data_IF_776235155647
#
_entry.id   IF_776235155647
#
_cell.length_a   1.000
_cell.length_b   1.000
_cell.length_c   1.000
_cell.angle_alpha   90.00
_cell.angle_beta   90.00
_cell.angle_gamma   90.00
#
_symmetry.space_group_name_H-M   'P 1'
#
loop_
_entity.id
_entity.type
_entity.pdbx_description
1 polymer ?
#
# COMPACT_ATOMS: atom_id res chain seq x y z
N UNK A 1 -33.31 10.88 -16.77
CA UNK A 1 -33.56 9.54 -16.22
C UNK A 1 -31.89 9.01 -16.15
N UNK A 2 -31.68 8.55 -15.06
CA UNK A 2 -30.49 8.02 -13.94
C UNK A 2 -30.24 6.87 -14.91
N UNK A 3 -29.22 6.82 -15.52
CA UNK A 3 -28.34 5.40 -15.80
C UNK A 3 -27.29 5.59 -15.13
N UNK A 4 -26.97 5.14 -13.55
CA UNK A 4 -26.50 5.48 -12.39
C UNK A 4 -25.96 3.29 -12.96
N UNK A 5 -24.91 2.87 -13.58
CA UNK A 5 -24.99 1.33 -13.81
C UNK A 5 -24.56 0.85 -12.25
N UNK A 6 -25.14 -0.21 -12.21
CA UNK A 6 -25.24 -1.22 -11.11
C UNK A 6 -23.63 -1.43 -10.93
N UNK A 7 -22.84 -0.91 -9.83
CA UNK A 7 -21.60 -1.32 -9.62
C UNK A 7 -21.86 -2.79 -9.21
N UNK A 8 -21.41 -3.61 -10.04
CA UNK A 8 -21.67 -4.92 -9.88
C UNK A 8 -21.04 -5.43 -8.31
N UNK A 9 -21.35 -5.53 -7.35
CA UNK A 9 -21.00 -6.07 -5.75
C UNK A 9 -19.99 -6.93 -5.95
N UNK A 10 -19.94 -8.11 -6.76
CA UNK A 10 -19.04 -8.99 -7.05
C UNK A 10 -17.82 -8.45 -7.29
N UNK A 11 -17.75 -7.21 -8.16
CA UNK A 11 -16.48 -6.66 -8.74
C UNK A 11 -16.02 -5.98 -7.18
N UNK A 12 -17.01 -5.18 -6.78
CA UNK A 12 -16.13 -3.99 -5.29
C UNK A 12 -15.56 -5.29 -4.59
N UNK A 13 -16.06 -6.39 -4.13
CA UNK A 13 -14.89 -7.12 -3.26
C UNK A 13 -13.79 -8.45 -3.79
N UNK A 14 -14.34 -8.84 -5.69
CA UNK A 14 -12.89 -9.49 -5.96
C UNK A 14 -11.63 -9.46 -5.80
N UNK A 15 -10.97 -8.55 -5.15
CA UNK A 15 -9.39 -7.94 -4.89
C UNK A 15 -9.58 -8.54 -3.50
N UNK A 16 -10.45 -8.55 -3.03
CA UNK A 16 -10.16 -8.80 -1.09
C UNK A 16 -9.76 -10.47 -1.25
N UNK A 17 -10.86 -11.62 -2.21
CA UNK A 17 -10.28 -12.79 -2.41
C UNK A 17 -9.34 -13.37 -3.26
N UNK A 18 -9.01 -12.29 -4.04
CA UNK A 18 -7.70 -12.55 -4.54
C UNK A 18 -6.33 -12.09 -4.08
N UNK A 19 -6.56 -11.56 -2.79
CA UNK A 19 -5.48 -10.93 -2.18
C UNK A 19 -5.31 -11.93 -0.55
N UNK A 20 -6.35 -12.29 -0.75
CA UNK A 20 -6.38 -13.77 0.90
C UNK A 20 -5.70 -14.73 -0.32
N UNK A 21 -6.39 -15.21 -1.63
CA UNK A 21 -5.38 -16.35 -1.88
C UNK A 21 -4.18 -16.51 -2.12
N UNK A 22 -3.56 -14.73 -2.33
CA UNK A 22 -2.28 -14.35 -2.24
C UNK A 22 -1.58 -14.57 -1.17
N UNK A 23 -2.62 -14.00 -0.08
CA UNK A 23 -1.85 -14.20 1.44
C UNK A 23 -1.78 -15.75 1.71
N UNK A 24 -2.81 -16.49 1.78
CA UNK A 24 -2.76 -17.84 1.90
C UNK A 24 -1.72 -18.47 1.15
N UNK A 25 -1.31 -18.44 -0.06
CA UNK A 25 -0.18 -18.91 -0.41
C UNK A 25 1.12 -19.02 -0.09
N UNK A 26 1.44 -17.33 -0.18
CA UNK A 26 2.98 -17.23 0.41
C UNK A 26 2.56 -16.04 1.33
N UNK A 27 2.73 -16.30 2.55
CA UNK A 27 2.70 -15.23 3.81
C UNK A 27 3.92 -14.49 3.98
N UNK A 28 4.73 -15.38 3.84
CA UNK A 28 6.12 -14.49 4.09
C UNK A 28 6.33 -13.34 2.62
N UNK A 29 5.67 -13.82 1.49
CA UNK A 29 6.22 -12.63 0.69
C UNK A 29 5.29 -11.35 0.62
N UNK A 30 4.00 -11.74 0.97
CA UNK A 30 2.38 -10.91 1.07
C UNK A 30 2.85 -9.74 1.34
N UNK A 31 3.61 -9.15 1.97
CA UNK A 31 4.22 -7.62 2.71
C UNK A 31 4.22 -7.38 0.97
N UNK A 32 5.89 -7.68 0.58
CA UNK A 32 6.94 -7.14 -0.39
C UNK A 32 5.60 -7.04 -1.26
N UNK A 33 4.67 -7.88 -1.88
CA UNK A 33 3.89 -7.89 -3.06
C UNK A 33 2.59 -7.02 -2.62
N UNK A 34 2.10 -6.48 -1.72
CA UNK A 34 1.34 -5.25 -1.08
C UNK A 34 2.35 -4.32 -1.79
N UNK A 35 3.41 -4.10 -1.02
CA UNK A 35 4.31 -2.82 -1.69
C UNK A 35 4.38 -2.59 -2.89
N UNK A 36 4.95 -3.65 -3.70
CA UNK A 36 4.48 -3.76 -5.37
C UNK A 36 3.21 -3.14 -5.62
N UNK A 37 2.09 -3.60 -5.32
CA UNK A 37 0.95 -3.39 -5.58
C UNK A 37 0.78 -1.63 -5.34
N UNK A 38 1.32 -1.05 -4.13
CA UNK A 38 0.88 0.69 -3.93
C UNK A 38 1.60 1.23 -4.59
N UNK A 39 3.39 0.28 -5.10
CA UNK A 39 4.01 1.20 -5.91
C UNK A 39 3.29 1.54 -7.50
N UNK A 40 2.86 0.69 -7.87
CA UNK A 40 2.05 0.84 -9.29
C UNK A 40 1.12 1.58 -9.15
N UNK A 41 0.51 1.35 -8.14
CA UNK A 41 -0.63 2.57 -7.78
C UNK A 41 -0.75 4.02 -7.74
N UNK A 42 0.50 4.29 -6.91
CA UNK A 42 1.18 5.36 -6.79
C UNK A 42 2.23 5.69 -8.58
N UNK A 43 2.64 5.20 -8.98
CA UNK A 43 3.42 5.33 -10.18
C UNK A 43 2.60 5.50 -11.47
N UNK A 44 1.85 4.30 -11.69
CA UNK A 44 0.21 4.24 -12.80
C UNK A 44 -0.70 4.57 -13.05
N UNK A 45 -1.32 5.71 -11.87
CA UNK A 45 -2.40 5.47 -11.23
C UNK A 45 -2.56 6.79 -10.95
N UNK A 46 -1.67 7.53 -9.83
CA UNK A 46 -1.45 8.45 -9.47
C UNK A 46 -0.60 9.51 -9.76
N UNK A 47 0.56 9.18 -10.85
CA UNK A 47 1.68 9.69 -11.46
C UNK A 47 2.36 10.52 -10.25
N UNK A 48 2.98 9.51 -9.77
CA UNK A 48 3.53 9.58 -8.09
C UNK A 48 5.27 9.80 -8.90
N UNK A 49 6.30 9.98 -8.70
CA UNK A 49 7.67 9.30 -8.77
C UNK A 49 8.25 9.17 -7.37
N UNK A 50 8.54 7.46 -7.18
CA UNK A 50 9.17 6.99 -6.33
C UNK A 50 10.78 7.49 -6.94
N UNK A 51 11.47 7.68 -5.82
CA UNK A 51 12.86 8.28 -5.53
C UNK A 51 13.56 7.35 -4.82
N UNK A 52 13.14 6.79 -3.95
CA UNK A 52 13.52 5.64 -2.97
C UNK A 52 12.41 4.46 -3.30
N UNK A 53 12.81 3.29 -2.98
CA UNK A 53 12.37 1.90 -3.21
C UNK A 53 12.88 0.96 -2.17
N UNK A 54 12.87 0.36 -1.07
CA UNK A 54 13.58 -0.42 0.08
C UNK A 54 12.75 -1.37 0.35
N UNK A 55 13.17 -2.40 -0.03
CA UNK A 55 12.74 -4.17 0.55
C UNK A 55 13.67 -4.38 1.86
N UNK A 56 14.78 -3.65 2.73
CA UNK A 56 15.23 -3.83 2.98
C UNK A 56 16.38 -2.93 4.41
N UNK A 57 15.44 -1.16 3.52
CA UNK A 57 16.40 -0.02 3.73
C UNK A 57 15.60 0.40 4.97
N UNK A 58 15.79 1.60 5.42
CA UNK A 58 15.61 1.99 6.72
C UNK A 58 13.97 2.89 6.83
N UNK A 59 13.81 2.97 5.10
CA UNK A 59 12.25 2.65 4.47
C UNK A 59 11.80 2.46 3.36
N UNK A 60 10.68 1.94 3.17
CA UNK A 60 9.93 0.92 2.81
C UNK A 60 9.89 1.80 1.22
N UNK A 61 9.32 3.61 1.26
CA UNK A 61 9.26 4.04 0.01
C UNK A 61 8.88 5.58 -0.12
N UNK A 62 9.95 6.06 -0.90
CA UNK A 62 10.02 7.50 -0.67
C UNK A 62 9.35 8.12 -2.43
N UNK A 63 8.48 9.35 -2.09
CA UNK A 63 8.25 9.20 -3.29
C UNK A 63 7.50 10.85 -3.60
N UNK A 64 7.58 11.47 -4.70
CA UNK A 64 6.95 12.95 -5.22
C UNK A 64 5.71 12.39 -5.69
N UNK A 65 4.44 13.46 -5.04
CA UNK A 65 3.27 13.24 -5.78
C UNK A 65 3.24 14.71 -5.63
N UNK A 66 2.59 15.26 -7.34
CA UNK A 66 2.91 17.21 -7.05
C UNK A 66 3.66 17.61 -6.48
N UNK A 67 4.03 18.40 -5.89
CA UNK A 67 5.12 19.13 -5.45
C UNK A 67 5.54 18.95 -4.09
N UNK A 68 4.66 17.78 -3.15
CA UNK A 68 4.76 17.24 -1.83
C UNK A 68 5.72 15.92 -1.73
N UNK A 69 6.79 15.91 -0.87
CA UNK A 69 7.65 14.58 -0.72
C UNK A 69 7.11 13.88 0.16
N UNK A 70 6.79 12.60 0.07
CA UNK A 70 6.26 11.86 0.95
C UNK A 70 7.31 10.60 1.35
N UNK A 71 7.20 10.20 2.57
CA UNK A 71 8.20 9.05 3.26
C UNK A 71 7.25 8.13 4.01
N UNK A 72 7.27 6.66 3.64
CA UNK A 72 6.26 5.81 3.71
C UNK A 72 6.77 4.34 4.18
N UNK A 73 6.41 3.94 5.26
CA UNK A 73 6.25 2.54 5.58
C UNK A 73 5.40 1.96 5.23
N UNK A 74 5.26 0.62 4.55
CA UNK A 74 4.05 -0.19 4.29
C UNK A 74 4.20 -1.83 5.11
N UNK A 75 2.75 -1.76 5.77
CA UNK A 75 2.68 -2.85 7.12
C UNK A 75 1.42 -3.54 6.37
N UNK A 76 1.40 -4.94 5.97
CA UNK A 76 -0.07 -5.50 6.12
C UNK A 76 -0.21 -6.04 7.60
N UNK A 77 -1.44 -6.04 8.03
CA UNK A 77 -2.23 -7.15 8.84
C UNK A 77 -3.21 -7.56 8.70
N UNK A 78 -3.46 -8.57 9.42
CA UNK A 78 -4.96 -9.11 9.29
C UNK A 78 -5.59 -9.37 10.80
N UNK A 79 -4.53 -8.41 12.26
CA UNK A 79 -4.45 -8.71 13.66
C UNK A 79 -5.94 -7.47 13.72
N UNK A 80 -6.27 -7.57 14.73
CA UNK A 80 -6.89 -5.96 15.38
C UNK A 80 -6.42 -5.03 15.74
N UNK A 81 -5.04 -5.22 16.10
CA UNK A 81 -3.89 -4.55 16.59
C UNK A 81 -2.99 -4.44 15.34
N UNK A 82 -1.80 -3.00 15.62
CA UNK A 82 -0.43 -3.03 14.48
C UNK A 82 -0.02 -2.17 15.48
N UNK A 83 0.96 -2.56 16.05
CA UNK A 83 2.58 -1.90 16.75
C UNK A 83 3.28 -1.39 15.73
N UNK A 84 3.24 0.35 16.00
CA UNK A 84 3.86 0.93 15.07
C UNK A 84 5.77 1.95 15.56
N UNK A 85 5.93 0.69 16.81
CA UNK A 85 7.09 1.45 17.06
C UNK A 85 8.55 1.86 16.27
N UNK A 86 8.84 0.18 15.55
CA UNK A 86 9.80 0.02 14.65
C UNK A 86 9.13 1.39 13.16
N UNK A 87 8.40 1.19 12.98
CA UNK A 87 7.86 2.36 11.39
C UNK A 87 7.81 3.54 12.14
N UNK A 88 7.89 3.60 13.09
CA UNK A 88 7.71 5.28 13.95
C UNK A 88 9.38 5.70 14.08
N UNK A 89 10.51 5.04 14.50
CA UNK A 89 11.55 4.98 14.55
C UNK A 89 12.11 5.33 12.93
N UNK A 90 11.89 4.36 12.50
CA UNK A 90 12.58 4.39 10.81
C UNK A 90 12.06 5.66 10.45
N UNK A 91 10.63 6.48 10.27
CA UNK A 91 10.33 7.47 9.63
C UNK A 91 10.58 8.91 10.59
N UNK A 92 10.48 8.75 11.79
CA UNK A 92 10.63 10.36 12.51
C UNK A 92 11.69 11.09 12.62
N UNK A 93 12.94 10.63 11.75
CA UNK A 93 13.91 11.65 11.32
C UNK A 93 13.87 12.15 10.24
N UNK A 94 12.82 11.43 9.34
CA UNK A 94 13.08 11.50 7.71
C UNK A 94 12.47 13.00 7.05
N UNK A 95 13.48 13.34 5.89
CA UNK A 95 12.81 14.52 5.61
C UNK A 95 11.16 14.72 4.57
N UNK A 96 9.92 15.27 5.03
CA UNK A 96 9.20 15.29 3.86
C UNK A 96 7.72 15.20 4.86
N UNK A 97 6.40 14.86 4.21
CA UNK A 97 5.17 14.11 4.71
C UNK A 97 5.40 12.52 4.86
N UNK A 98 5.82 12.34 6.20
CA UNK A 98 5.69 11.15 7.08
C UNK A 98 4.60 10.30 6.87
N UNK A 99 4.42 9.00 6.57
CA UNK A 99 3.71 8.22 6.32
C UNK A 99 3.55 6.57 7.03
N UNK A 100 2.79 6.19 7.37
CA UNK A 100 2.39 4.69 7.47
C UNK A 100 1.25 4.14 6.69
N UNK A 101 1.85 3.49 5.69
CA UNK A 101 0.55 3.07 5.26
C UNK A 101 0.17 1.36 5.37
N UNK A 102 -1.13 1.38 6.50
CA UNK A 102 -1.44 -0.36 6.59
C UNK A 102 -2.19 -1.03 6.14
N UNK A 103 -2.21 -2.08 5.25
CA UNK A 103 -2.78 -2.77 4.43
C UNK A 103 -3.69 -3.64 5.29
N UNK A 104 -4.85 -3.31 5.72
CA UNK A 104 -5.73 -4.59 6.42
C UNK A 104 -6.50 -5.49 5.90
N UNK A 105 -5.45 -6.17 5.57
CA UNK A 105 -6.63 -7.87 4.88
C UNK A 105 -7.82 -8.41 5.65
N UNK A 106 -8.56 -7.61 6.75
CA UNK A 106 -9.53 -7.67 7.28
C UNK A 106 -10.85 -7.71 6.43
N UNK A 107 -11.94 -8.05 6.06
CA UNK A 107 -13.04 -7.84 4.85
C UNK A 107 -14.01 -7.04 5.53
N UNK A 108 -13.54 -5.72 4.79
CA UNK A 108 -13.77 -5.95 3.25
C UNK A 108 -11.81 -5.04 3.75
N UNK A 109 -11.22 -5.67 2.52
CA UNK A 109 -9.63 -5.25 2.84
C UNK A 109 -9.68 -3.77 2.50
N UNK A 110 -8.61 -2.89 2.91
CA UNK A 110 -8.44 -1.63 3.20
C UNK A 110 -7.21 -1.06 3.38
N UNK A 111 -6.70 0.10 2.84
CA UNK A 111 -5.57 0.65 3.36
C UNK A 111 -6.25 1.98 4.27
N UNK A 112 -5.06 1.87 5.39
CA UNK A 112 -5.28 3.00 6.33
C UNK A 112 -3.69 4.17 6.29
N UNK A 113 -3.82 5.05 5.73
CA UNK A 113 -2.69 5.59 4.95
C UNK A 113 -2.90 6.67 6.43
N UNK A 114 -1.78 6.58 7.47
CA UNK A 114 -1.89 7.18 9.00
C UNK A 114 -0.87 8.87 8.49
N UNK A 115 -1.05 10.01 8.95
CA UNK A 115 0.23 10.74 9.34
C UNK A 115 1.05 10.40 10.41
N UNK A 116 2.15 10.39 10.43
CA UNK A 116 3.00 10.11 11.80
C UNK A 116 3.11 11.28 12.77
N UNK A 117 2.92 12.49 12.18
CA UNK A 117 3.03 13.70 12.96
C UNK A 117 1.98 13.16 14.32
N UNK A 118 1.20 12.93 14.09
CA UNK A 118 -0.03 13.15 15.49
C UNK A 118 0.07 11.60 16.34
N UNK A 119 1.05 10.45 15.86
CA UNK A 119 0.85 9.10 16.59
C UNK A 119 2.04 9.01 17.80
N UNK A 120 2.43 8.65 18.39
CA UNK A 120 3.27 8.05 19.35
C UNK A 120 3.80 6.71 18.86
N UNK A 121 5.25 6.00 18.94
CA UNK A 121 5.44 4.65 18.99
C UNK A 121 4.85 3.53 19.81
N UNK A 122 3.69 3.59 19.68
CA UNK A 122 2.77 2.11 20.77
C UNK A 122 1.99 1.38 19.94
N UNK A 123 1.10 0.60 20.53
CA UNK A 123 0.36 -0.46 19.80
C UNK A 123 -1.23 0.13 19.20
N UNK A 124 -1.77 0.52 18.77
CA UNK A 124 -2.81 0.28 18.52
C UNK A 124 -4.45 -0.19 17.45
N UNK A 125 -5.20 0.13 17.92
CA UNK A 125 -6.11 -0.72 17.87
C UNK A 125 -7.02 -0.18 16.19
N UNK A 126 -6.42 -1.49 15.06
CA UNK A 126 -6.47 -0.96 13.78
C UNK A 126 -7.75 0.60 13.57
N UNK A 127 -8.96 0.50 14.08
CA UNK A 127 -10.08 0.89 13.80
C UNK A 127 -9.51 2.57 14.49
N UNK A 128 -8.79 2.79 15.26
CA UNK A 128 -8.90 3.97 15.94
C UNK A 128 -7.31 4.76 15.23
N UNK A 129 -7.00 4.15 14.35
CA UNK A 129 -5.73 4.77 13.61
C UNK A 129 -6.83 5.39 12.35
N UNK A 130 -8.38 5.15 12.23
CA UNK A 130 -8.59 6.14 11.25
C UNK A 130 -9.19 7.78 11.96
N UNK A 131 -8.85 7.81 13.05
CA UNK A 131 -8.36 9.61 13.57
C UNK A 131 -7.32 10.21 12.70
N UNK A 132 -6.27 8.98 12.85
CA UNK A 132 -5.28 9.64 11.73
C UNK A 132 -4.73 10.04 10.10
N UNK A 133 -5.68 9.49 9.66
CA UNK A 133 -5.55 9.65 8.14
C UNK A 133 -4.89 10.91 7.45
N UNK A 134 -4.26 10.44 6.27
CA UNK A 134 -4.32 11.35 5.33
C UNK A 134 -5.48 11.01 5.06
N UNK A 135 -6.63 11.64 4.90
CA UNK A 135 -7.82 11.41 4.14
C UNK A 135 -7.80 11.29 2.61
N UNK A 136 -6.89 12.34 2.10
CA UNK A 136 -6.90 12.49 0.60
C UNK A 136 -6.23 11.41 0.13
N UNK A 137 -4.78 11.27 0.49
CA UNK A 137 -4.05 9.61 -0.07
C UNK A 137 -4.50 8.57 0.52
N UNK A 138 -5.01 8.69 1.28
CA UNK A 138 -5.86 7.22 1.54
C UNK A 138 -7.21 7.22 0.08
N UNK A 139 -8.19 8.03 0.19
CA UNK A 139 -9.05 8.29 -0.65
C UNK A 139 -8.47 7.48 -2.10
N UNK A 140 -7.68 8.30 -2.37
CA UNK A 140 -6.87 7.95 -3.70
C UNK A 140 -6.57 6.79 -4.52
N UNK A 141 -5.74 6.28 -3.47
CA UNK A 141 -4.87 5.12 -3.48
C UNK A 141 -6.42 4.26 -3.17
N UNK A 142 -7.58 4.45 -2.46
CA UNK A 142 -8.08 2.97 -2.20
C UNK A 142 -9.35 3.16 -3.49
N UNK A 143 -9.20 4.23 -3.98
CA UNK A 143 -9.99 4.35 -5.48
C UNK A 143 -9.20 3.64 -7.08
N UNK A 144 -7.90 3.02 -6.75
CA UNK A 144 -7.26 3.02 -8.24
C UNK A 144 -6.55 0.91 -7.36
N UNK A 145 -6.35 1.32 -5.95
CA UNK A 145 -5.82 -0.24 -5.74
C UNK A 145 -6.79 -1.51 -6.21
N UNK A 146 -7.66 -1.49 -6.32
CA UNK A 146 -8.08 -2.74 -6.81
C UNK A 146 -8.34 -3.16 -8.35
N UNK A 147 -8.34 -1.63 -8.81
CA UNK A 147 -7.91 -2.03 -10.61
C UNK A 147 -6.24 -2.88 -10.53
N UNK A 148 -5.27 -2.18 -9.50
CA UNK A 148 -4.22 -2.68 -9.59
C UNK A 148 -4.03 -4.06 -8.96
N UNK A 149 -4.37 -4.13 -8.30
CA UNK A 149 -4.67 -5.91 -7.78
C UNK A 149 -5.18 -6.96 -9.27
N UNK A 150 -6.53 -6.38 -9.71
CA UNK A 150 -6.83 -7.50 -10.68
C UNK A 150 -5.90 -7.51 -11.94
N UNK A 151 -5.05 -6.27 -12.23
CA UNK A 151 -4.56 -6.24 -13.11
C UNK A 151 -2.93 -7.08 -13.09
N UNK A 152 -2.34 -7.37 -11.90
CA UNK A 152 -1.22 -7.61 -11.50
C UNK A 152 -1.27 -9.36 -10.57
N UNK A 153 -2.45 -9.44 -10.25
CA UNK A 153 -2.78 -11.03 -9.85
C UNK A 153 -2.06 -12.14 -10.40
N UNK A 154 -2.50 -12.02 -12.07
CA UNK A 154 -2.27 -13.35 -12.83
C UNK A 154 -0.60 -13.63 -12.80
N UNK A 155 -0.07 -11.97 -12.96
CA UNK A 155 1.30 -12.08 -13.20
C UNK A 155 1.99 -12.65 -12.13
N UNK A 156 1.49 -12.63 -10.82
CA UNK A 156 1.85 -12.94 -9.58
C UNK A 156 1.24 -14.19 -9.32
N UNK A 157 -0.22 -15.13 -9.36
CA UNK A 157 -0.01 -15.97 -9.71
C UNK A 157 0.77 -16.98 -10.58
N UNK A 158 1.27 -16.47 -11.60
CA UNK A 158 1.85 -17.49 -12.43
C UNK A 158 3.34 -17.31 -12.01
N UNK A 159 3.81 -16.34 -11.28
CA UNK A 159 5.44 -16.22 -11.51
C UNK A 159 5.74 -15.59 -10.36
N UNK A 160 5.35 -15.19 -9.04
CA UNK A 160 5.68 -15.45 -8.11
C UNK A 160 5.87 -13.46 -7.39
N UNK A 161 6.34 -13.20 -6.48
CA UNK A 161 6.41 -11.81 -6.33
C UNK A 161 7.87 -11.13 -6.89
N UNK A 162 8.85 -11.74 -6.91
CA UNK A 162 9.99 -11.38 -7.29
C UNK A 162 9.84 -10.97 -9.25
N UNK A 163 9.24 -11.84 -9.38
CA UNK A 163 8.59 -11.16 -11.35
C UNK A 163 7.86 -9.70 -10.76
N UNK A 164 6.63 -9.45 -10.42
CA UNK A 164 6.66 -8.28 -10.00
C UNK A 164 7.47 -6.91 -9.55
N UNK A 165 8.43 -7.48 -8.71
CA UNK A 165 9.64 -6.78 -8.19
C UNK A 165 10.10 -6.14 -9.47
N UNK A 166 10.84 -7.31 -10.86
CA UNK A 166 11.34 -6.29 -11.60
C UNK A 166 10.78 -6.07 -12.68
N UNK A 167 9.18 -6.39 -12.28
CA UNK A 167 8.82 -5.86 -13.68
C UNK A 167 8.75 -3.85 -12.95
N UNK A 168 8.14 -3.54 -12.34
CA UNK A 168 8.87 -2.58 -11.43
C UNK A 168 9.97 -1.48 -11.93
N UNK A 169 11.17 -2.41 -12.07
CA UNK A 169 12.34 -2.08 -12.25
C UNK A 169 12.06 -1.72 -13.98
N UNK A 170 12.13 -2.98 -14.98
CA UNK A 170 11.58 -2.76 -16.25
C UNK A 170 11.17 -2.16 -16.88
N UNK A 171 10.13 -1.37 -15.98
CA UNK A 171 9.15 -0.02 -16.61
C UNK A 171 9.49 1.29 -15.94
N UNK A 172 10.57 1.23 -15.07
CA UNK A 172 11.60 2.56 -14.23
C UNK A 172 10.41 3.19 -13.59
N UNK A 173 9.63 2.63 -12.57
CA UNK A 173 8.62 3.04 -12.17
C UNK A 173 9.77 3.11 -10.08
N UNK A 174 10.45 2.19 -10.12
CA UNK A 174 11.02 2.76 -8.97
C UNK A 174 13.03 2.55 -9.66
N UNK A 175 13.47 3.15 -8.65
CA UNK A 175 15.28 3.28 -8.73
C UNK A 175 15.89 2.24 -9.15
N UNK A 176 16.82 1.93 -10.26
CA UNK A 176 17.34 0.61 -10.30
C UNK A 176 18.60 1.26 -9.13
N UNK A 177 19.26 -0.28 -8.34
CA UNK A 177 19.86 0.06 -7.49
C UNK A 177 21.01 -0.50 -8.03
#
# INVERSE_FOLDING_TARGET
MSVLGEVNMEFKYKHYFLLRKAHDRDPKMFGFFIQHLLAFALCEELGAIITHYGRTDRHDIKFRLNDKLYVMEVRTTSEKYVDIHDMYERLIYEEGLRRIAIFDLTFPTRWLIVKLDKLYPARYLIPSLMNFLDTDLTQRIDNVFPRVVHRYYDLFEKHGEGYIYELLKARNLIPSR
#
